data_IF_322508911229
#
_entry.id   IF_322508911229
#
_cell.length_a   1.000
_cell.length_b   1.000
_cell.length_c   1.000
_cell.angle_alpha   90.00
_cell.angle_beta   90.00
_cell.angle_gamma   90.00
#
_symmetry.space_group_name_H-M   'P 1'
#
loop_
_entity.id
_entity.type
_entity.pdbx_description
1 polymer ?
#
# COMPACT_ATOMS: atom_id res chain seq x y z
N UNK A 1 -3.33 0.33 -11.68
CA UNK A 1 -3.08 -1.15 -10.70
C UNK A 1 -2.47 -2.23 -11.45
N UNK A 2 -2.84 -2.59 -12.91
CA UNK A 2 -2.90 -2.98 -13.80
C UNK A 2 -1.01 -2.95 -14.21
N UNK A 3 -0.82 -1.58 -14.53
CA UNK A 3 0.32 -1.45 -14.84
C UNK A 3 1.71 -2.41 -13.93
N UNK A 4 1.69 -1.62 -12.75
CA UNK A 4 2.16 -2.00 -11.66
C UNK A 4 2.36 -3.67 -11.57
N UNK A 5 1.06 -4.37 -11.66
CA UNK A 5 0.61 -6.20 -11.24
C UNK A 5 1.49 -6.56 -12.77
N UNK A 6 1.29 -5.90 -14.08
CA UNK A 6 2.34 -6.55 -15.04
C UNK A 6 3.54 -6.68 -15.28
N UNK A 7 4.13 -4.95 -14.58
CA UNK A 7 5.57 -5.20 -14.36
C UNK A 7 6.31 -6.20 -13.36
N UNK A 8 5.49 -7.08 -12.43
CA UNK A 8 5.59 -7.91 -11.69
C UNK A 8 6.24 -7.34 -10.09
N UNK A 9 5.45 -6.34 -9.50
CA UNK A 9 5.77 -5.06 -8.58
C UNK A 9 5.28 -5.81 -7.01
N UNK A 10 4.29 -6.60 -7.74
CA UNK A 10 2.89 -6.81 -6.51
C UNK A 10 3.38 -8.29 -6.22
N UNK A 11 2.75 -8.82 -5.48
CA UNK A 11 2.77 -10.66 -5.38
C UNK A 11 1.66 -11.05 -5.14
N UNK A 12 0.91 -10.49 -5.12
CA UNK A 12 -0.60 -11.02 -5.06
C UNK A 12 -1.76 -10.15 -5.86
N UNK A 13 -2.69 -10.92 -6.95
CA UNK A 13 -3.45 -9.95 -7.21
C UNK A 13 -4.89 -9.47 -6.24
N UNK A 14 -4.94 -8.49 -6.39
CA UNK A 14 -6.21 -7.90 -5.68
C UNK A 14 -7.95 -7.67 -6.21
N UNK A 15 -7.53 -7.49 -7.69
CA UNK A 15 -8.36 -7.65 -8.41
C UNK A 15 -9.88 -8.31 -8.85
N UNK A 16 -9.42 -9.71 -8.01
CA UNK A 16 -10.34 -11.10 -8.46
C UNK A 16 -11.03 -11.27 -7.45
N UNK A 17 -10.83 -10.84 -6.21
CA UNK A 17 -11.01 -11.24 -4.90
C UNK A 17 -12.22 -11.03 -4.70
N UNK A 18 -13.31 -12.05 -3.50
CA UNK A 18 -14.59 -12.10 -3.28
C UNK A 18 -14.80 -10.73 -2.26
N UNK A 19 -15.61 -10.18 -2.34
CA UNK A 19 -16.15 -8.72 -1.43
C UNK A 19 -17.40 -9.03 -1.10
N UNK A 20 -17.55 -7.93 0.49
CA UNK A 20 -18.68 -8.02 0.70
C UNK A 20 -19.09 -6.35 1.11
N UNK A 21 -19.93 -5.92 1.11
CA UNK A 21 -20.22 -4.58 2.25
C UNK A 21 -20.84 -5.56 3.80
N UNK A 22 -19.86 -4.77 4.48
CA UNK A 22 -20.33 -5.18 5.90
C UNK A 22 -21.42 -4.37 6.14
N UNK A 23 -22.80 -5.14 6.44
CA UNK A 23 -23.30 -3.98 7.49
C UNK A 23 -23.20 -2.95 8.46
N UNK A 24 -23.63 -2.12 8.32
CA UNK A 24 -23.44 -0.28 8.99
C UNK A 24 -23.65 0.78 8.32
N UNK A 25 -23.74 1.75 9.15
CA UNK A 25 -23.71 3.02 8.55
C UNK A 25 -22.47 3.83 8.01
N UNK A 26 -21.74 2.77 8.24
CA UNK A 26 -20.22 3.40 7.20
C UNK A 26 -19.91 2.31 6.13
N UNK A 27 -20.44 1.89 5.37
CA UNK A 27 -20.03 1.37 4.34
C UNK A 27 -19.12 0.53 4.27
N UNK A 28 -18.57 -0.44 5.22
CA UNK A 28 -16.94 -0.56 4.90
C UNK A 28 -16.95 -2.42 4.07
N UNK A 29 -15.82 -2.23 2.99
CA UNK A 29 -15.96 -3.21 2.22
C UNK A 29 -14.97 -4.47 2.87
N UNK A 30 -15.13 -5.65 3.27
CA UNK A 30 -14.41 -7.17 3.58
C UNK A 30 -14.07 -7.33 1.73
N UNK A 31 -12.58 -7.78 1.99
CA UNK A 31 -11.82 -8.39 0.79
C UNK A 31 -11.17 -9.57 0.92
N UNK A 32 -11.67 -10.84 0.62
CA UNK A 32 -10.80 -11.84 0.91
C UNK A 32 -9.52 -12.15 0.07
N UNK A 33 -8.20 -12.45 0.83
CA UNK A 33 -7.25 -12.14 -0.83
C UNK A 33 -6.95 -13.47 -0.15
N UNK A 34 -7.01 -14.27 -1.14
CA UNK A 34 -6.75 -15.54 -0.83
C UNK A 34 -5.04 -15.80 -1.35
N UNK A 35 -4.23 -16.70 -0.97
CA UNK A 35 -2.81 -16.69 -0.74
C UNK A 35 -1.86 -16.15 0.19
N UNK A 36 -2.52 -14.73 0.30
CA UNK A 36 -1.87 -13.74 0.93
C UNK A 36 -0.88 -14.07 2.47
N UNK A 37 -1.83 -15.19 3.10
CA UNK A 37 -1.10 -15.84 4.33
C UNK A 37 0.19 -16.95 3.87
N UNK A 38 0.22 -17.32 2.47
CA UNK A 38 1.47 -18.21 1.95
C UNK A 38 2.66 -17.11 1.06
N UNK A 39 2.17 -16.07 0.72
CA UNK A 39 3.07 -15.09 0.15
C UNK A 39 3.43 -13.87 1.08
N UNK A 40 3.15 -13.58 1.77
CA UNK A 40 3.79 -12.67 2.71
C UNK A 40 5.19 -12.77 3.21
N UNK A 41 5.84 -12.15 3.77
CA UNK A 41 6.91 -11.95 3.99
C UNK A 41 7.41 -12.80 5.06
N UNK A 42 8.53 -13.64 5.38
CA UNK A 42 8.83 -14.35 6.24
C UNK A 42 8.51 -13.56 7.96
N UNK A 43 8.31 -13.66 8.84
CA UNK A 43 8.15 -12.90 10.15
C UNK A 43 9.66 -12.90 10.46
N UNK A 44 10.14 -11.94 10.63
CA UNK A 44 11.54 -11.58 11.09
C UNK A 44 12.11 -11.75 12.48
N UNK A 45 10.78 -11.87 12.91
CA UNK A 45 11.03 -11.95 14.54
C UNK A 45 11.29 -13.17 15.06
N UNK A 46 12.17 -13.35 16.27
CA UNK A 46 12.31 -14.57 16.63
C UNK A 46 11.42 -14.46 17.98
N UNK A 47 10.40 -15.86 18.04
CA UNK A 47 9.50 -16.25 18.75
C UNK A 47 9.96 -15.82 20.41
N UNK A 48 11.21 -15.71 20.95
CA UNK A 48 11.79 -15.70 22.21
C UNK A 48 12.23 -14.40 22.50
N UNK A 49 11.65 -13.24 22.19
CA UNK A 49 12.43 -11.97 21.89
C UNK A 49 11.52 -10.62 21.26
N UNK A 50 10.51 -10.03 22.38
CA UNK A 50 9.81 -8.75 22.47
C UNK A 50 10.28 -7.82 21.38
N UNK A 51 11.78 -7.28 21.86
CA UNK A 51 12.70 -6.01 22.07
C UNK A 51 13.61 -6.80 20.68
N UNK A 52 13.85 -6.51 19.47
CA UNK A 52 14.22 -6.97 18.50
C UNK A 52 15.16 -5.82 17.96
N UNK A 53 16.84 -5.65 17.41
CA UNK A 53 17.05 -4.33 17.35
C UNK A 53 16.90 -4.05 15.46
N UNK A 54 16.91 -2.83 15.29
CA UNK A 54 16.65 -3.00 13.95
C UNK A 54 17.63 -3.39 12.93
N UNK A 55 17.24 -3.56 11.88
CA UNK A 55 18.18 -4.09 11.01
C UNK A 55 17.63 -3.22 9.35
N UNK A 56 18.71 -2.36 9.26
CA UNK A 56 18.48 -1.62 8.17
C UNK A 56 18.81 -2.57 6.26
N UNK A 57 19.47 -3.31 6.62
CA UNK A 57 19.14 -4.39 5.19
C UNK A 57 17.75 -5.05 5.26
N UNK A 58 17.20 -5.12 5.85
CA UNK A 58 15.98 -6.00 6.10
C UNK A 58 14.69 -5.15 5.15
N UNK A 59 13.73 -5.40 5.17
CA UNK A 59 12.72 -4.86 4.72
C UNK A 59 12.66 -3.56 5.77
N UNK A 60 11.80 -2.04 5.86
CA UNK A 60 11.68 -1.42 6.31
C UNK A 60 10.65 -0.05 5.23
N UNK A 61 9.75 0.58 5.85
CA UNK A 61 9.29 1.56 5.05
C UNK A 61 10.12 2.79 4.21
N UNK A 62 10.85 2.70 4.13
CA UNK A 62 11.95 3.48 3.94
C UNK A 62 12.44 3.25 2.62
N UNK A 63 12.13 1.66 2.30
CA UNK A 63 13.02 0.70 1.46
C UNK A 63 11.36 0.64 0.03
N UNK A 64 10.62 1.19 0.33
CA UNK A 64 9.20 1.44 -0.99
C UNK A 64 9.62 2.01 -1.93
N UNK A 65 9.72 1.51 -3.33
CA UNK A 65 10.58 1.81 -4.44
C UNK A 65 8.93 2.73 -4.81
N UNK A 66 9.94 4.18 -5.71
CA UNK A 66 8.76 5.00 -6.59
C UNK A 66 8.26 4.58 -6.97
N UNK A 67 8.36 3.17 -7.96
CA UNK A 67 7.11 2.35 -8.88
C UNK A 67 6.31 1.53 -8.08
N UNK A 68 6.08 1.42 -6.80
CA UNK A 68 5.53 0.38 -6.47
C UNK A 68 4.38 1.58 -6.24
N UNK A 69 4.36 3.46 -6.09
CA UNK A 69 3.04 4.17 -6.13
C UNK A 69 1.72 3.81 -6.85
N UNK A 70 0.83 4.21 -6.38
CA UNK A 70 -0.34 3.52 -7.13
C UNK A 70 -0.91 5.36 -7.31
N UNK A 71 -0.73 6.04 -6.06
CA UNK A 71 -1.63 7.30 -6.16
C UNK A 71 -1.22 8.26 -5.14
N UNK A 72 -0.67 9.49 -5.35
CA UNK A 72 -0.48 10.55 -3.99
C UNK A 72 -1.97 11.67 -3.98
N UNK A 73 -2.13 12.37 -2.48
CA UNK A 73 -2.60 12.93 -2.16
C UNK A 73 -1.87 14.41 -2.17
N UNK A 74 -2.68 15.18 -2.71
CA UNK A 74 -2.42 16.74 -2.40
C UNK A 74 -3.54 17.25 -1.58
N UNK A 75 -2.80 18.94 -1.03
CA UNK A 75 -4.26 19.81 -0.23
C UNK A 75 -4.43 20.25 -1.35
N UNK A 76 -6.19 20.30 -1.62
CA UNK A 76 -6.51 20.96 -2.88
C UNK A 76 -7.18 22.25 -2.14
N UNK A 77 -7.23 22.72 -0.93
CA UNK A 77 -7.34 23.89 -0.09
C UNK A 77 -8.84 24.15 0.28
N UNK A 78 -9.82 23.67 -0.94
CA UNK A 78 -11.28 23.17 -0.30
C UNK A 78 -11.76 22.06 -0.18
N UNK A 79 -12.98 21.78 -0.44
CA UNK A 79 -13.63 20.60 -0.10
C UNK A 79 -14.08 19.54 -1.52
N UNK A 80 -13.62 20.34 -2.49
CA UNK A 80 -13.80 19.02 -3.61
C UNK A 80 -12.33 18.46 -3.86
N UNK A 81 -12.45 17.42 -4.02
CA UNK A 81 -11.53 16.15 -4.33
C UNK A 81 -11.79 16.09 -6.01
N UNK A 82 -10.52 16.01 -7.00
CA UNK A 82 -10.34 15.35 -8.69
C UNK A 82 -9.29 14.67 -8.42
N UNK A 83 -9.60 14.11 -9.62
CA UNK A 83 -8.33 12.90 -9.96
C UNK A 83 -7.70 13.56 -11.26
N UNK A 84 -6.20 13.62 -11.26
CA UNK A 84 -5.45 13.93 -11.93
C UNK A 84 -4.98 12.49 -12.09
N UNK A 85 -4.54 12.04 -13.42
CA UNK A 85 -3.90 11.29 -14.40
C UNK A 85 -2.93 10.68 -14.24
N UNK A 86 -1.60 12.09 -14.31
CA UNK A 86 -0.18 12.32 -14.75
C UNK A 86 -0.50 13.94 -13.38
N UNK A 87 0.44 13.86 -12.46
CA UNK A 87 0.78 14.84 -11.90
C UNK A 87 2.52 14.73 -11.79
N UNK A 88 3.23 16.08 -11.87
CA UNK A 88 4.82 16.23 -11.73
C UNK A 88 4.87 16.35 -9.93
N UNK A 89 5.50 15.89 -9.56
CA UNK A 89 6.19 15.33 -7.80
C UNK A 89 6.94 16.74 -7.48
N UNK A 90 6.23 17.44 -6.79
CA UNK A 90 6.05 18.73 -6.20
C UNK A 90 7.52 18.39 -5.33
N UNK A 91 7.84 19.23 -5.24
CA UNK A 91 8.99 19.01 -4.01
C UNK A 91 8.50 19.93 -2.89
N UNK A 92 7.76 20.51 -2.64
CA UNK A 92 7.27 21.40 -1.54
C UNK A 92 6.64 20.31 -0.64
N UNK A 93 6.54 19.72 -0.50
CA UNK A 93 5.84 18.98 0.48
C UNK A 93 6.65 17.28 1.01
N UNK A 94 7.17 18.17 2.24
CA UNK A 94 8.30 17.21 3.11
C UNK A 94 7.96 15.73 3.52
N UNK A 95 6.67 15.67 3.53
CA UNK A 95 5.77 14.32 3.77
C UNK A 95 5.31 13.93 2.43
N UNK A 96 5.99 12.27 1.96
CA UNK A 96 4.79 12.00 1.14
C UNK A 96 3.63 11.28 1.53
N UNK A 97 2.70 12.23 0.87
CA UNK A 97 1.28 11.60 1.25
C UNK A 97 1.19 10.55 0.34
N UNK A 98 1.55 9.34 -0.32
CA UNK A 98 1.59 8.47 -0.97
C UNK A 98 0.72 7.23 -0.46
N UNK A 99 0.15 6.44 -1.39
CA UNK A 99 -0.44 4.97 -1.14
C UNK A 99 0.35 4.08 -1.94
N UNK A 100 1.08 2.80 -1.39
CA UNK A 100 1.38 2.30 -1.97
C UNK A 100 0.86 0.65 -1.40
N UNK A 101 1.43 -0.46 -2.37
CA UNK A 101 1.24 -1.70 -1.53
C UNK A 101 2.36 -2.63 -1.77
N UNK A 102 2.79 -3.22 -0.84
CA UNK A 102 3.90 -3.75 -0.57
C UNK A 102 3.78 -5.22 0.41
#
# INVERSE_FOLDING_TARGET
WEDRMARGLFRYDVTACETKVIPGNLGFVAQLNEGRHLKKRPTEFRVDRVLQPFDAAKFNFTKVGQEEVLFQFENGGGDDSFFVESSPISVADRAPNVVAIN
#
